data_IF_958613632325
#
_entry.id   IF_958613632325
#
_cell.length_a   1.000
_cell.length_b   1.000
_cell.length_c   1.000
_cell.angle_alpha   90.00
_cell.angle_beta   90.00
_cell.angle_gamma   90.00
#
_symmetry.space_group_name_H-M   'P 1'
#
loop_
_entity.id
_entity.type
_entity.pdbx_description
1 polymer ?
#
# COMPACT_ATOMS: atom_id res chain seq x y z
N UNK A 1 -1.73 25.16 5.51
CA UNK A 1 -2.80 25.68 6.38
C UNK A 1 -3.72 24.46 6.74
N UNK A 2 -3.65 23.48 7.49
CA UNK A 2 -4.81 21.84 7.33
C UNK A 2 -5.59 22.20 8.77
N UNK A 3 -5.83 23.21 8.91
CA UNK A 3 -6.78 23.05 10.30
C UNK A 3 -8.15 23.59 10.01
N UNK A 4 -8.75 24.24 9.42
CA UNK A 4 -9.63 24.78 8.96
C UNK A 4 -10.94 23.43 8.81
N UNK A 5 -10.60 22.79 7.46
CA UNK A 5 -11.76 21.75 7.38
C UNK A 5 -12.20 21.10 8.28
N UNK A 6 -11.26 20.55 9.50
CA UNK A 6 -11.89 19.05 9.98
C UNK A 6 -12.98 19.49 11.25
N UNK A 7 -12.54 21.18 11.77
CA UNK A 7 -13.90 22.01 12.13
C UNK A 7 -15.07 21.99 12.06
N UNK A 8 -15.24 22.01 10.96
CA UNK A 8 -16.04 22.51 9.66
C UNK A 8 -17.09 20.90 9.91
N UNK A 9 -16.57 19.75 9.24
CA UNK A 9 -17.20 18.47 9.46
C UNK A 9 -17.49 17.85 11.19
N UNK A 10 -17.03 18.50 12.12
CA UNK A 10 -16.92 17.97 13.36
C UNK A 10 -18.29 18.64 13.84
N UNK A 11 -18.66 20.02 13.73
CA UNK A 11 -20.04 21.24 13.61
C UNK A 11 -21.03 20.49 12.80
N UNK A 12 -21.12 20.22 11.77
CA UNK A 12 -21.87 19.33 10.95
C UNK A 12 -22.40 18.26 11.47
N UNK A 13 -21.71 16.98 11.85
CA UNK A 13 -21.63 16.09 12.66
C UNK A 13 -22.55 15.69 13.53
N UNK A 14 -21.87 16.93 14.94
CA UNK A 14 -22.81 17.12 15.97
C UNK A 14 -24.22 17.76 15.78
N UNK A 15 -24.13 18.47 14.71
CA UNK A 15 -25.52 19.22 14.54
C UNK A 15 -26.75 18.37 13.82
N UNK A 16 -26.01 17.51 12.51
CA UNK A 16 -26.86 15.71 12.40
C UNK A 16 -27.14 14.98 13.57
N UNK A 17 -26.65 15.07 14.56
CA UNK A 17 -26.67 13.88 15.67
C UNK A 17 -27.79 14.80 17.19
N UNK A 18 -27.84 16.05 17.15
CA UNK A 18 -28.73 16.55 17.81
C UNK A 18 -29.78 16.84 16.82
N UNK A 19 -30.13 16.84 15.74
CA UNK A 19 -31.47 17.22 15.35
C UNK A 19 -32.00 15.36 15.03
N UNK A 20 -31.89 14.59 15.28
CA UNK A 20 -32.33 13.41 15.17
C UNK A 20 -32.83 12.95 16.51
N UNK A 21 -32.94 13.20 17.84
CA UNK A 21 -33.11 13.21 19.29
C UNK A 21 -34.32 14.50 19.29
N UNK A 22 -35.87 14.50 19.75
CA UNK A 22 -36.42 14.62 20.50
C UNK A 22 -35.99 15.14 22.00
N UNK A 23 -36.16 16.50 22.14
CA UNK A 23 -35.42 17.34 23.38
C UNK A 23 -36.40 16.50 24.67
N UNK A 24 -35.89 15.66 25.52
CA UNK A 24 -36.19 15.06 26.87
C UNK A 24 -36.62 16.17 28.03
N UNK A 25 -37.50 15.56 28.16
CA UNK A 25 -38.42 16.86 29.62
C UNK A 25 -37.27 16.66 30.46
N UNK A 26 -36.75 17.77 31.08
CA UNK A 26 -35.94 17.48 32.06
C UNK A 26 -36.60 17.66 33.56
N UNK A 27 -36.25 16.86 34.15
CA UNK A 27 -36.42 16.38 35.40
C UNK A 27 -34.78 16.31 36.30
N UNK A 28 -34.70 17.51 37.34
CA UNK A 28 -33.54 17.42 38.20
C UNK A 28 -33.02 16.35 38.52
N UNK A 29 -33.33 15.43 38.34
CA UNK A 29 -31.94 13.91 38.93
C UNK A 29 -31.83 13.20 37.79
N UNK A 30 -30.93 13.97 37.04
CA UNK A 30 -30.28 13.21 35.81
C UNK A 30 -29.46 14.16 35.41
N UNK A 31 -28.52 14.93 35.90
CA UNK A 31 -26.96 15.34 35.47
C UNK A 31 -25.80 14.07 35.62
N UNK A 32 -25.73 13.69 36.01
CA UNK A 32 -25.33 12.22 36.03
C UNK A 32 -25.73 11.46 35.14
N UNK A 33 -26.98 11.09 35.07
CA UNK A 33 -27.61 9.84 33.75
C UNK A 33 -26.95 11.01 32.65
N UNK A 34 -27.24 12.28 32.39
CA UNK A 34 -26.68 12.78 30.84
C UNK A 34 -25.16 12.54 30.59
N UNK A 35 -24.40 13.24 31.70
CA UNK A 35 -22.84 12.22 31.61
C UNK A 35 -22.36 11.32 31.08
N UNK A 36 -23.13 10.32 31.57
CA UNK A 36 -23.19 8.84 31.74
C UNK A 36 -23.07 8.81 29.94
N UNK A 37 -24.38 9.13 29.65
CA UNK A 37 -24.80 8.71 28.31
C UNK A 37 -24.22 9.64 27.35
N UNK A 38 -23.43 10.97 27.60
CA UNK A 38 -22.30 12.06 26.77
C UNK A 38 -21.06 11.04 26.59
N UNK A 39 -20.59 10.58 28.10
CA UNK A 39 -19.08 9.65 27.31
C UNK A 39 -19.27 8.75 27.11
N UNK A 40 -20.78 7.63 27.47
CA UNK A 40 -20.56 6.77 26.54
C UNK A 40 -20.58 6.63 25.07
N UNK A 41 -21.37 7.85 24.86
CA UNK A 41 -21.18 8.26 23.18
C UNK A 41 -20.24 8.76 22.61
N UNK A 42 -19.97 9.28 23.45
CA UNK A 42 -17.99 10.20 23.30
C UNK A 42 -17.28 8.82 22.82
N UNK A 43 -17.38 7.96 23.43
CA UNK A 43 -16.37 7.06 23.46
C UNK A 43 -16.94 5.83 22.38
N UNK A 44 -18.03 5.35 21.85
CA UNK A 44 -18.84 4.76 21.07
C UNK A 44 -18.36 5.38 19.95
N UNK A 45 -17.81 7.24 19.67
CA UNK A 45 -17.44 7.79 18.78
C UNK A 45 -16.14 7.44 18.27
N UNK A 46 -15.42 7.46 19.37
CA UNK A 46 -14.12 7.59 19.01
C UNK A 46 -14.12 6.16 19.11
N UNK A 47 -14.91 4.89 19.15
CA UNK A 47 -14.70 3.77 19.13
C UNK A 47 -14.45 2.85 17.46
N UNK A 48 -15.86 3.71 17.11
CA UNK A 48 -16.04 4.07 15.73
C UNK A 48 -14.76 4.26 14.68
N UNK A 49 -14.95 5.54 15.07
CA UNK A 49 -14.08 6.16 13.92
C UNK A 49 -12.15 5.48 13.61
N UNK A 50 -11.96 5.00 15.24
CA UNK A 50 -11.01 4.33 15.25
C UNK A 50 -10.94 2.57 14.39
N UNK A 51 -12.10 2.21 14.35
CA UNK A 51 -12.41 1.33 13.27
C UNK A 51 -12.48 1.15 12.49
N UNK A 52 -13.23 2.56 11.60
CA UNK A 52 -13.51 2.86 10.55
C UNK A 52 -11.78 3.15 9.47
N UNK A 53 -11.13 3.73 10.59
CA UNK A 53 -9.37 4.13 9.87
C UNK A 53 -8.65 3.37 9.47
N UNK A 54 -8.85 2.44 10.50
CA UNK A 54 -8.41 0.87 10.70
C UNK A 54 -8.88 -0.02 9.75
N UNK A 55 -10.28 0.23 9.03
CA UNK A 55 -10.21 -0.89 8.23
C UNK A 55 -10.06 0.13 6.66
N UNK A 56 -10.15 1.29 6.42
CA UNK A 56 -9.67 2.14 5.30
C UNK A 56 -8.16 1.94 5.24
N UNK A 57 -6.93 1.82 6.03
CA UNK A 57 -5.68 1.60 5.86
C UNK A 57 -5.54 -0.29 5.89
N UNK A 58 -5.82 -0.73 6.63
CA UNK A 58 -5.82 -2.25 5.89
C UNK A 58 -6.43 -2.52 4.72
N UNK A 59 -7.34 -1.63 3.90
CA UNK A 59 -7.78 -1.74 2.77
C UNK A 59 -6.44 -1.09 1.73
N UNK A 60 -6.48 -0.19 1.93
CA UNK A 60 -4.93 0.30 1.18
C UNK A 60 -3.84 -0.14 1.20
N UNK A 61 -3.40 -0.99 2.06
CA UNK A 61 -2.25 -2.00 2.41
C UNK A 61 -2.68 -2.91 1.24
N UNK A 62 -3.18 -3.71 1.40
CA UNK A 62 -3.55 -4.69 0.39
C UNK A 62 -3.85 -4.25 -0.96
N UNK A 63 -4.52 -2.87 -1.33
CA UNK A 63 -4.23 -2.66 -2.66
C UNK A 63 -2.88 -2.23 -3.45
N UNK A 64 -1.95 -1.81 -2.35
CA UNK A 64 -0.80 -1.68 -2.20
C UNK A 64 0.00 -2.60 -2.58
N UNK A 65 -0.26 -4.02 -1.78
CA UNK A 65 0.55 -4.95 -2.25
C UNK A 65 0.04 -5.62 -3.53
N UNK A 66 -1.12 -5.96 -3.88
CA UNK A 66 -1.35 -6.04 -5.01
C UNK A 66 -0.92 -5.23 -6.08
N UNK A 67 -0.99 -4.19 -6.27
CA UNK A 67 0.31 -3.06 -7.19
C UNK A 67 1.51 -3.77 -7.39
N UNK A 68 1.93 -3.65 -6.11
CA UNK A 68 3.18 -4.00 -5.84
C UNK A 68 4.15 -5.44 -6.63
N UNK A 69 2.67 -6.23 -6.52
CA UNK A 69 3.57 -7.89 -6.51
C UNK A 69 3.53 -7.44 -8.86
N UNK A 70 2.81 -7.03 -9.07
CA UNK A 70 3.41 -7.08 -10.78
C UNK A 70 4.34 -6.04 -11.01
N UNK A 71 4.66 -5.18 -10.66
CA UNK A 71 5.81 -4.17 -10.45
C UNK A 71 7.48 -4.98 -10.23
N UNK A 72 7.45 -6.14 -8.81
CA UNK A 72 7.96 -6.67 -8.05
C UNK A 72 8.74 -7.74 -9.19
N UNK A 73 8.47 -8.59 -10.06
CA UNK A 73 8.75 -9.07 -11.04
C UNK A 73 9.79 -8.22 -12.43
N UNK A 74 9.07 -6.92 -12.67
CA UNK A 74 9.58 -6.34 -13.74
C UNK A 74 10.93 -5.95 -12.92
N UNK A 75 10.49 -5.62 -11.99
CA UNK A 75 12.04 -4.29 -11.28
C UNK A 75 12.97 -5.68 -11.11
N UNK A 76 12.72 -6.67 -10.54
CA UNK A 76 13.69 -8.11 -10.23
C UNK A 76 14.15 -8.51 -11.50
N UNK A 77 13.50 -8.74 -12.56
CA UNK A 77 14.22 -8.88 -13.97
C UNK A 77 15.33 -7.79 -14.30
N UNK A 78 14.76 -6.51 -14.23
CA UNK A 78 15.35 -5.17 -14.83
C UNK A 78 17.08 -4.88 -13.96
N UNK A 79 16.76 -5.06 -12.62
CA UNK A 79 17.95 -5.06 -12.08
C UNK A 79 18.27 -6.05 -12.30
N UNK A 80 18.48 -7.83 -12.55
CA UNK A 80 19.39 -8.89 -13.09
C UNK A 80 19.92 -8.79 -13.96
N UNK A 81 19.44 -7.64 -15.29
CA UNK A 81 20.30 -7.47 -16.35
C UNK A 81 22.21 -7.35 -15.77
N UNK A 82 21.98 -6.72 -14.48
CA UNK A 82 23.55 -7.25 -13.86
C UNK A 82 23.61 -8.38 -12.99
N UNK A 83 24.54 -8.55 -12.66
CA UNK A 83 24.69 -9.70 -11.71
C UNK A 83 24.50 -9.63 -10.58
N UNK A 84 23.43 -10.26 -9.53
CA UNK A 84 23.66 -9.76 -8.31
C UNK A 84 23.64 -11.02 -7.45
N UNK A 85 24.29 -11.16 -6.18
CA UNK A 85 23.68 -12.21 -4.67
C UNK A 85 22.51 -12.17 -4.31
N UNK A 86 21.71 -12.45 -3.59
CA UNK A 86 20.29 -12.33 -3.25
C UNK A 86 20.68 -10.77 -2.40
N UNK A 87 21.40 -10.73 -1.40
CA UNK A 87 21.00 -9.52 -0.28
C UNK A 87 21.36 -8.47 -1.29
N UNK A 88 22.65 -8.30 -2.36
CA UNK A 88 22.86 -7.05 -2.62
C UNK A 88 21.81 -6.79 -3.65
N UNK A 89 21.26 -7.39 -4.24
CA UNK A 89 19.89 -7.42 -5.36
C UNK A 89 18.72 -6.52 -4.33
N UNK A 90 18.40 -7.19 -3.13
CA UNK A 90 17.14 -6.60 -1.90
C UNK A 90 18.15 -5.72 -1.90
N UNK A 91 19.08 -4.63 -1.66
CA UNK A 91 19.90 -3.63 -1.22
C UNK A 91 19.66 -3.11 -2.28
N UNK A 92 19.81 -3.26 -3.45
CA UNK A 92 19.91 -2.37 -4.65
C UNK A 92 18.57 -2.02 -4.97
N UNK A 93 17.59 -2.82 -4.73
CA UNK A 93 16.01 -2.76 -5.18
C UNK A 93 15.33 -1.60 -4.29
N UNK A 94 16.28 -2.00 -2.68
CA UNK A 94 15.51 -1.14 -1.70
C UNK A 94 16.31 0.60 -1.94
N UNK A 95 17.52 0.91 -2.12
CA UNK A 95 18.12 1.97 -2.68
C UNK A 95 17.13 2.71 -3.78
N UNK A 96 16.50 2.19 -4.77
CA UNK A 96 15.54 2.36 -5.88
C UNK A 96 14.27 2.71 -5.32
N UNK A 97 13.81 2.36 -3.77
CA UNK A 97 12.39 2.77 -3.25
C UNK A 97 11.75 1.59 -3.47
N UNK A 98 12.26 0.45 -3.79
CA UNK A 98 11.31 -0.38 -3.78
C UNK A 98 12.08 -1.86 -2.83
N UNK A 99 11.57 -1.28 -1.48
CA UNK A 99 11.93 -2.49 -0.43
C UNK A 99 11.10 -3.81 -0.19
N UNK A 100 11.39 -4.76 -0.16
CA UNK A 100 11.48 -6.08 -0.42
C UNK A 100 11.91 -6.53 0.95
N UNK A 101 10.93 -8.06 1.09
CA UNK A 101 11.56 -8.54 2.60
C UNK A 101 12.14 -10.44 1.82
N UNK A 102 12.90 -10.33 2.49
CA UNK A 102 13.84 -11.76 1.96
C UNK A 102 12.65 -13.08 1.86
N UNK A 103 11.27 -13.01 2.43
CA UNK A 103 10.35 -14.45 2.38
C UNK A 103 10.05 -14.03 0.91
N UNK A 104 9.50 -12.63 0.40
CA UNK A 104 9.13 -12.59 -0.89
C UNK A 104 9.99 -12.80 -2.33
N UNK A 105 11.28 -12.11 -1.70
CA UNK A 105 12.53 -11.98 -2.99
C UNK A 105 13.20 -13.87 -3.29
N UNK A 106 13.34 -13.92 -2.19
CA UNK A 106 13.78 -15.92 -2.38
C UNK A 106 13.00 -16.90 -3.32
N UNK A 107 11.82 -16.92 -2.89
CA UNK A 107 11.19 -17.59 -3.31
C UNK A 107 10.70 -16.93 -4.91
N UNK A 108 10.34 -15.76 -5.41
CA UNK A 108 10.62 -15.58 -6.76
C UNK A 108 11.43 -15.44 -7.39
N UNK A 109 12.62 -15.14 -6.90
CA UNK A 109 14.22 -15.83 -7.55
C UNK A 109 14.13 -17.10 -8.28
N UNK A 110 13.74 -17.92 -7.15
CA UNK A 110 13.54 -19.72 -7.21
C UNK A 110 12.78 -20.18 -8.24
N UNK A 111 11.02 -19.21 -8.49
CA UNK A 111 10.23 -19.85 -9.54
C UNK A 111 10.64 -19.04 -10.55
N UNK A 112 11.44 -17.78 -10.71
CA UNK A 112 11.91 -16.89 -12.12
C UNK A 112 13.15 -18.16 -12.72
N UNK A 113 13.58 -18.71 -12.16
CA UNK A 113 14.54 -19.09 -12.55
C UNK A 113 14.11 -20.93 -12.75
N UNK A 114 13.54 -21.31 -12.03
CA UNK A 114 12.49 -22.72 -12.55
C UNK A 114 12.05 -22.36 -13.78
N UNK A 115 11.21 -21.30 -14.32
CA UNK A 115 10.89 -20.94 -15.32
C UNK A 115 12.08 -20.19 -16.66
N UNK A 116 13.21 -19.98 -16.26
CA UNK A 116 14.31 -20.61 -17.46
C UNK A 116 15.09 -18.74 -17.62
N UNK A 117 14.23 -18.31 -16.99
CA UNK A 117 14.48 -16.50 -16.96
C UNK A 117 15.45 -15.72 -16.55
N UNK A 118 16.14 -17.05 -15.26
CA UNK A 118 17.18 -16.52 -14.73
C UNK A 118 18.05 -17.64 -14.31
N UNK A 119 20.58 -17.67 -14.65
CA UNK A 119 20.63 -18.60 -14.58
C UNK A 119 21.97 -18.25 -13.12
N UNK A 120 21.56 -18.96 -12.34
CA UNK A 120 22.51 -18.80 -11.08
C UNK A 120 23.87 -19.79 -10.92
N UNK A 121 24.68 -19.36 -10.29
CA UNK A 121 26.13 -19.60 -10.07
C UNK A 121 26.17 -19.16 -8.57
N UNK A 122 26.77 -20.74 -7.85
CA UNK A 122 27.83 -20.79 -6.69
C UNK A 122 29.18 -20.24 -6.49
N UNK A 123 29.68 -19.06 -5.66
CA UNK A 123 30.63 -18.53 -5.93
C UNK A 123 31.06 -18.07 -4.59
N UNK A 124 32.23 -18.54 -4.17
CA UNK A 124 32.79 -18.19 -2.80
C UNK A 124 33.75 -16.68 -3.02
N UNK A 125 32.55 -15.96 -1.98
CA UNK A 125 33.29 -14.85 -1.71
C UNK A 125 33.28 -13.97 -0.60
N UNK A 126 34.61 -13.87 -0.10
CA UNK A 126 34.60 -13.70 1.63
C UNK A 126 34.64 -14.22 2.49
N UNK A 127 34.97 -15.73 1.93
CA UNK A 127 35.78 -16.62 2.62
C UNK A 127 33.38 -17.23 2.82
N UNK A 128 32.39 -16.95 2.48
CA UNK A 128 31.35 -17.47 2.06
C UNK A 128 30.68 -18.15 0.71
N UNK A 129 30.20 -18.36 0.70
CA UNK A 129 29.51 -19.38 -0.37
C UNK A 129 28.17 -18.49 -0.96
N UNK A 130 28.25 -17.24 -1.92
CA UNK A 130 26.88 -16.70 -2.10
C UNK A 130 26.76 -17.30 -3.77
N UNK A 131 25.17 -17.26 -4.04
CA UNK A 131 24.66 -17.58 -4.98
C UNK A 131 24.33 -16.50 -5.77
N UNK A 132 24.69 -16.26 -7.08
CA UNK A 132 24.85 -14.93 -8.05
C UNK A 132 23.68 -15.41 -9.00
N UNK A 133 22.65 -14.66 -9.45
CA UNK A 133 21.96 -14.58 -10.13
C UNK A 133 22.10 -13.25 -11.26
N UNK A 134 21.69 -13.89 -12.74
CA UNK A 134 21.72 -12.88 -14.24
C UNK A 134 20.48 -13.15 -14.72
N UNK A 135 20.18 -12.53 -15.82
CA UNK A 135 19.21 -12.78 -16.40
C UNK A 135 19.21 -13.90 -17.79
N UNK A 136 19.32 -14.84 -18.10
CA UNK A 136 18.95 -15.77 -19.22
C UNK A 136 18.88 -14.89 -20.76
N UNK A 137 19.23 -15.74 -21.46
CA UNK A 137 19.06 -15.03 -23.11
C UNK A 137 17.21 -15.32 -23.15
N UNK A 138 16.76 -15.92 -22.59
CA UNK A 138 15.16 -15.43 -23.15
C UNK A 138 14.73 -14.67 -21.68
N UNK A 139 15.24 -14.56 -20.52
CA UNK A 139 14.90 -13.58 -19.56
C UNK A 139 15.33 -12.34 -20.23
N UNK A 140 16.24 -12.07 -20.85
CA UNK A 140 16.27 -10.75 -21.69
C UNK A 140 15.14 -10.06 -22.75
N UNK A 141 14.78 -11.32 -23.71
CA UNK A 141 13.17 -11.20 -24.40
C UNK A 141 12.11 -10.67 -23.85
N UNK A 142 11.54 -11.73 -22.84
CA UNK A 142 10.17 -11.69 -22.18
C UNK A 142 10.64 -10.14 -21.29
N UNK A 143 11.94 -9.81 -20.41
CA UNK A 143 11.55 -8.34 -20.11
C UNK A 143 11.83 -7.56 -21.01
N UNK A 144 12.05 -7.33 -22.28
CA UNK A 144 11.96 -6.49 -23.22
C UNK A 144 10.44 -6.57 -23.45
N UNK A 145 8.94 -7.46 -23.68
CA UNK A 145 8.33 -7.15 -24.03
C UNK A 145 7.15 -7.25 -22.72
N UNK A 146 7.85 -7.03 -21.21
CA UNK A 146 7.04 -6.98 -20.10
C UNK A 146 7.38 -5.29 -19.80
N UNK A 147 8.35 -4.65 -20.24
CA UNK A 147 8.77 -3.36 -20.55
C UNK A 147 7.85 -2.99 -21.86
N UNK A 148 7.47 -3.31 -22.44
CA UNK A 148 6.83 -2.97 -23.84
C UNK A 148 5.16 -2.67 -23.27
N UNK A 149 4.75 -3.51 -22.60
CA UNK A 149 3.27 -4.06 -21.82
C UNK A 149 3.50 -2.91 -20.87
N UNK A 150 4.12 -2.90 -19.63
CA UNK A 150 4.21 -1.69 -19.19
C UNK A 150 4.03 -0.50 -19.53
N UNK A 151 4.88 0.33 -20.40
CA UNK A 151 4.65 1.15 -21.36
C UNK A 151 3.24 1.30 -21.32
N UNK A 152 2.35 0.34 -22.24
CA UNK A 152 0.97 0.33 -22.64
C UNK A 152 0.09 0.91 -21.64
N UNK A 153 0.14 -0.10 -20.47
CA UNK A 153 -0.53 0.14 -18.89
C UNK A 153 -0.27 1.27 -18.56
N UNK A 154 0.82 1.79 -18.31
CA UNK A 154 1.04 3.30 -17.83
C UNK A 154 0.41 4.10 -18.85
N UNK A 155 0.61 4.36 -20.15
CA UNK A 155 -0.03 5.36 -20.87
C UNK A 155 -1.67 5.02 -21.04
N UNK A 156 -1.87 3.86 -20.37
CA UNK A 156 -3.72 3.60 -20.60
C UNK A 156 -3.93 4.44 -19.12
N UNK A 157 -3.42 4.21 -18.17
CA UNK A 157 -3.79 4.81 -16.91
C UNK A 157 -3.57 6.24 -16.63
N UNK A 158 -2.87 6.57 -17.30
CA UNK A 158 -2.23 7.94 -17.54
C UNK A 158 -3.49 8.51 -17.95
N UNK A 159 -3.47 8.30 -19.32
CA UNK A 159 -5.12 8.82 -19.71
C UNK A 159 -6.57 8.67 -18.70
N UNK A 160 -7.04 7.20 -18.51
CA UNK A 160 -8.00 7.12 -17.65
C UNK A 160 -7.45 8.02 -16.41
N UNK A 161 -6.71 8.56 -15.74
CA UNK A 161 -7.02 9.64 -14.61
C UNK A 161 -6.67 10.98 -14.94
N UNK A 162 -6.35 11.64 -16.16
CA UNK A 162 -6.41 12.95 -17.34
C UNK A 162 -8.29 12.76 -17.28
N UNK A 163 -9.06 11.85 -17.35
CA UNK A 163 -10.14 11.91 -18.01
C UNK A 163 -11.49 12.00 -16.92
N UNK A 164 -10.78 11.69 -15.31
CA UNK A 164 -11.52 12.10 -14.47
C UNK A 164 -11.38 12.97 -13.80
N UNK A 165 -12.50 13.78 -13.81
CA UNK A 165 -12.58 15.38 -12.94
C UNK A 165 -12.31 15.23 -11.84
N UNK A 166 -11.05 16.22 -10.85
CA UNK A 166 -10.34 15.90 -10.18
C UNK A 166 -11.75 15.76 -9.35
N UNK A 167 -11.95 14.88 -7.96
CA UNK A 167 -11.75 14.46 -7.15
C UNK A 167 -12.24 15.20 -6.26
N UNK A 168 -13.81 15.95 -6.09
CA UNK A 168 -13.85 17.46 -4.91
C UNK A 168 -13.68 17.11 -3.52
N UNK A 169 -12.68 16.96 -2.81
CA UNK A 169 -11.82 16.45 -1.58
C UNK A 169 -13.11 17.42 -0.81
N UNK A 170 -13.54 17.99 -0.75
CA UNK A 170 -14.30 19.41 -0.38
C UNK A 170 -15.63 18.91 0.19
N UNK A 171 -16.15 17.25 0.15
CA UNK A 171 -17.52 17.27 0.48
C UNK A 171 -17.26 16.26 1.96
#
# INVERSE_FOLDING_TARGET
MPGVAKISLFRVMVSLITAQFPPLRTTPLDSISYLRYSVCHLLYAVRYMRRTKRVNDDVLDNLRLELRRGCLIVAVLAQLRTEYYGYALRKALADQGMDIDENTLYPLLRRLESQGLLVSTWREENKRNKRFYRLSDEGHAILGQLLEEWNAIDTTLNRIVRDVPPLDLAR
#
